data_IF_386106159816
#
_entry.id   IF_386106159816
#
_cell.length_a   1.000
_cell.length_b   1.000
_cell.length_c   1.000
_cell.angle_alpha   90.00
_cell.angle_beta   90.00
_cell.angle_gamma   90.00
#
_symmetry.space_group_name_H-M   'P 1'
#
loop_
_entity.id
_entity.type
_entity.pdbx_description
1 polymer ?
#
# COMPACT_ATOMS: atom_id res chain seq x y z
N UNK A 1 10.04 11.35 -35.05
CA UNK A 1 10.19 9.63 -34.32
C UNK A 1 10.47 9.70 -33.12
N UNK A 2 10.00 8.89 -32.53
CA UNK A 2 10.07 8.67 -31.00
C UNK A 2 10.99 8.04 -31.70
N UNK A 3 12.57 7.69 -30.40
CA UNK A 3 14.11 7.28 -30.93
C UNK A 3 14.25 5.92 -29.46
N UNK A 4 13.52 6.63 -28.50
CA UNK A 4 13.48 5.41 -27.13
C UNK A 4 12.45 5.63 -26.39
N UNK A 5 12.30 4.63 -25.44
CA UNK A 5 11.26 4.89 -24.56
C UNK A 5 12.04 4.20 -23.38
N UNK A 6 11.56 4.95 -21.94
CA UNK A 6 12.48 4.23 -21.34
C UNK A 6 11.43 4.22 -19.83
N UNK A 7 10.81 2.79 -18.99
CA UNK A 7 10.15 2.68 -18.05
C UNK A 7 10.89 2.64 -16.96
N UNK A 8 9.91 2.67 -15.90
CA UNK A 8 10.12 2.76 -14.26
C UNK A 8 10.22 1.01 -14.49
N UNK A 9 10.48 0.59 -13.05
CA UNK A 9 11.30 -1.24 -13.05
C UNK A 9 10.05 -1.47 -12.06
N UNK A 10 9.97 -0.11 -10.82
CA UNK A 10 8.62 -1.10 -9.49
C UNK A 10 7.56 -0.55 -9.89
N UNK A 11 6.38 -1.44 -9.92
CA UNK A 11 4.95 -1.05 -10.38
C UNK A 11 4.92 -0.66 -12.06
N UNK A 12 6.06 -1.03 -12.91
CA UNK A 12 5.78 -1.17 -13.86
C UNK A 12 6.26 -2.23 -15.34
N UNK A 13 7.01 -2.94 -14.83
CA UNK A 13 8.11 -3.68 -15.10
C UNK A 13 8.09 -5.03 -14.51
N UNK A 14 8.18 -4.80 -12.98
CA UNK A 14 7.55 -5.87 -12.06
C UNK A 14 6.46 -5.33 -11.42
N UNK A 15 5.52 -5.95 -11.19
CA UNK A 15 4.43 -5.66 -10.51
C UNK A 15 4.88 -5.89 -8.60
N UNK A 16 5.15 -5.04 -7.69
CA UNK A 16 5.56 -4.89 -6.72
C UNK A 16 4.79 -4.90 -5.99
N UNK A 17 3.10 -3.70 -6.19
CA UNK A 17 2.37 -3.54 -5.60
C UNK A 17 1.20 -4.59 -4.90
N UNK A 18 1.07 -6.04 -5.80
CA UNK A 18 0.27 -7.22 -5.74
C UNK A 18 1.45 -7.67 -4.31
N UNK A 19 2.15 -7.87 -4.38
CA UNK A 19 3.22 -8.53 -3.35
C UNK A 19 3.22 -7.41 -1.79
N UNK A 20 3.45 -5.92 -2.04
CA UNK A 20 3.13 -5.34 -1.06
C UNK A 20 1.96 -5.81 -0.58
N UNK A 21 0.64 -5.44 -1.04
CA UNK A 21 -0.88 -5.36 -0.94
C UNK A 21 -0.92 -7.05 -0.01
N UNK A 22 -0.42 -8.24 -0.68
CA UNK A 22 -0.55 -9.52 0.26
C UNK A 22 0.16 -9.75 1.37
N UNK A 23 1.24 -8.94 1.78
CA UNK A 23 2.02 -8.49 3.32
C UNK A 23 1.19 -7.66 3.67
N UNK A 24 0.58 -6.99 3.42
CA UNK A 24 -0.12 -5.70 4.16
C UNK A 24 -1.43 -6.53 4.59
N UNK A 25 -2.17 -7.26 3.93
CA UNK A 25 -3.19 -8.02 4.51
C UNK A 25 -2.86 -9.08 5.82
N UNK A 26 -1.86 -9.48 5.49
CA UNK A 26 -1.50 -10.81 6.76
C UNK A 26 -1.00 -10.10 7.51
N UNK A 27 -0.63 -8.70 7.92
CA UNK A 27 -0.07 -8.41 8.97
C UNK A 27 -1.70 -7.70 9.24
N UNK A 28 -2.79 -7.48 8.60
CA UNK A 28 -3.75 -6.62 8.80
C UNK A 28 -4.71 -7.60 9.48
N UNK A 29 -4.73 -9.20 9.33
CA UNK A 29 -5.14 -10.09 9.25
C UNK A 29 -5.12 -10.73 11.22
N UNK A 30 -3.40 -10.58 11.18
CA UNK A 30 -3.06 -10.64 12.27
C UNK A 30 -3.63 -10.01 13.98
N UNK A 31 -4.04 -8.92 13.39
CA UNK A 31 -4.98 -8.15 14.80
C UNK A 31 -6.28 -8.02 14.34
N UNK A 32 -6.78 -9.13 13.47
CA UNK A 32 -8.71 -8.89 13.27
C UNK A 32 -8.57 -7.72 12.37
N UNK A 33 -7.72 -7.60 12.09
CA UNK A 33 -8.16 -6.32 11.07
C UNK A 33 -8.60 -6.73 9.49
N UNK A 34 -8.85 -5.47 8.56
CA UNK A 34 -9.11 -5.65 6.95
C UNK A 34 -8.52 -4.40 6.33
N UNK A 35 -7.34 -4.71 5.21
CA UNK A 35 -7.04 -3.50 4.56
C UNK A 35 -7.93 -3.82 3.33
N UNK A 36 -8.98 -3.22 2.96
CA UNK A 36 -9.87 -3.07 1.70
C UNK A 36 -8.87 -2.80 0.59
N UNK A 37 -8.93 -3.32 -1.28
CA UNK A 37 -8.30 -2.99 -2.38
C UNK A 37 -8.57 -1.05 -2.51
N UNK A 38 -9.84 -1.04 -2.16
CA UNK A 38 -10.27 0.36 -2.48
C UNK A 38 -9.87 1.15 -1.70
N UNK A 39 -8.75 1.18 -0.44
CA UNK A 39 -8.34 1.62 0.12
C UNK A 39 -6.84 2.22 -0.15
N UNK A 40 -6.52 0.42 -0.18
CA UNK A 40 -4.79 0.75 -0.68
C UNK A 40 -4.54 1.01 -2.34
N UNK A 41 -5.78 1.15 -3.28
CA UNK A 41 -5.88 1.38 -4.74
C UNK A 41 -5.78 2.86 -4.81
N UNK A 42 -5.69 2.91 -3.94
CA UNK A 42 -6.02 4.85 -3.81
C UNK A 42 -4.47 5.59 -3.61
N UNK A 43 -3.40 4.49 -3.35
CA UNK A 43 -2.32 5.14 -3.33
C UNK A 43 -1.55 4.43 -3.62
N UNK A 44 -1.45 3.17 -4.81
CA UNK A 44 -0.38 3.26 -5.60
C UNK A 44 -0.58 4.13 -6.88
N UNK A 45 0.88 4.52 -7.00
CA UNK A 45 1.49 5.30 -7.92
C UNK A 45 1.46 6.57 -7.64
N UNK A 46 1.06 7.00 -6.16
CA UNK A 46 1.20 8.77 -5.87
C UNK A 46 2.40 8.44 -4.71
N UNK A 47 2.68 9.82 -4.45
CA UNK A 47 3.62 10.35 -3.60
C UNK A 47 3.05 10.66 -2.35
N UNK A 48 1.83 10.57 -2.14
CA UNK A 48 1.13 10.40 -1.00
C UNK A 48 0.37 9.55 0.23
N UNK A 49 1.29 9.72 0.73
CA UNK A 49 1.42 9.47 2.39
C UNK A 49 0.18 8.83 2.97
N UNK A 50 -0.27 7.46 2.11
CA UNK A 50 -0.68 6.84 2.62
C UNK A 50 -0.04 5.71 4.01
N UNK A 51 -0.17 5.98 4.77
CA UNK A 51 0.29 5.12 6.30
C UNK A 51 -0.33 4.04 6.54
N UNK A 52 0.04 2.74 6.29
CA UNK A 52 -0.82 1.39 6.51
C UNK A 52 -0.97 1.53 7.62
N UNK A 53 0.27 1.57 8.63
CA UNK A 53 -0.08 1.12 10.17
C UNK A 53 -0.81 2.64 10.91
N UNK A 54 -0.66 3.64 10.54
CA UNK A 54 -1.46 4.65 11.16
C UNK A 54 -3.02 4.74 11.08
N UNK A 55 -3.31 3.64 9.79
CA UNK A 55 -4.77 3.34 9.42
C UNK A 55 -5.12 1.71 10.40
N UNK A 56 -4.35 1.31 10.23
CA UNK A 56 -4.73 0.11 11.31
C UNK A 56 -4.39 0.79 12.52
N UNK A 57 -3.89 1.06 13.10
CA UNK A 57 -3.88 1.86 14.54
C UNK A 57 -5.29 2.43 14.85
N UNK A 58 -5.48 3.11 13.78
CA UNK A 58 -7.07 3.87 14.06
C UNK A 58 -8.09 2.82 13.99
N UNK A 59 -7.96 1.86 13.12
CA UNK A 59 -8.99 0.62 13.30
C UNK A 59 -8.97 -0.03 14.73
N UNK A 60 -8.13 -0.68 15.60
CA UNK A 60 -7.53 -0.99 16.41
C UNK A 60 -8.29 -0.13 17.87
N UNK A 61 -8.49 1.25 17.66
CA UNK A 61 -8.86 1.89 18.44
C UNK A 61 -7.85 2.35 19.31
N UNK A 62 -6.35 2.32 18.55
CA UNK A 62 -4.99 2.68 19.26
C UNK A 62 -4.79 3.88 18.73
N UNK A 63 -4.97 4.98 18.91
CA UNK A 63 -4.88 6.21 18.77
C UNK A 63 -3.22 6.40 19.20
N UNK A 64 -2.20 5.68 18.42
CA UNK A 64 -0.41 5.88 19.52
C UNK A 64 -0.38 7.15 19.10
N UNK A 65 -0.44 8.25 19.81
CA UNK A 65 0.69 8.93 20.77
C UNK A 65 -0.34 9.69 21.76
N UNK A 66 -0.42 9.88 23.05
CA UNK A 66 0.22 10.31 24.46
C UNK A 66 1.69 10.60 24.06
#
# INVERSE_FOLDING_TARGET
>A
MVKAIIFDFDGLILDTETHEYEVLQEMFAEHESELPLSVWGNVIGTQAGFKPFEYLEKQLGKDARS
#
